data_IF_626436427326
#
_entry.id   IF_626436427326
#
_cell.length_a   1.000
_cell.length_b   1.000
_cell.length_c   1.000
_cell.angle_alpha   90.00
_cell.angle_beta   90.00
_cell.angle_gamma   90.00
#
_symmetry.space_group_name_H-M   'P 1'
#
loop_
_entity.id
_entity.type
_entity.pdbx_description
1 polymer ?
#
# COMPACT_ATOMS: atom_id res chain seq x y z
N UNK A 1 -5.21 39.13 -2.00
CA UNK A 1 -5.64 38.17 -1.80
C UNK A 1 -6.24 37.44 -3.17
N UNK A 2 -5.71 36.20 -3.35
CA UNK A 2 -5.82 35.52 -4.82
C UNK A 2 -6.39 34.37 -4.27
N UNK A 3 -7.31 34.06 -3.31
CA UNK A 3 -7.92 32.69 -3.23
C UNK A 3 -8.79 31.70 -3.79
N UNK A 4 -8.22 30.92 -4.65
CA UNK A 4 -9.07 29.75 -5.41
C UNK A 4 -10.49 29.04 -4.87
N UNK A 5 -11.24 28.98 -5.41
CA UNK A 5 -12.39 28.19 -5.11
C UNK A 5 -12.21 26.58 -4.71
N UNK A 6 -12.15 26.15 -3.83
CA UNK A 6 -11.99 24.79 -3.92
C UNK A 6 -13.63 24.08 -4.06
N UNK A 7 -13.44 23.15 -4.80
CA UNK A 7 -14.62 21.82 -5.07
C UNK A 7 -14.40 20.69 -4.49
N UNK A 8 -14.90 19.96 -3.86
CA UNK A 8 -14.57 18.78 -3.23
C UNK A 8 -16.22 18.08 -3.25
N UNK A 9 -15.82 16.86 -4.16
CA UNK A 9 -16.59 15.62 -4.42
C UNK A 9 -16.43 14.19 -4.14
N UNK A 10 -17.80 13.42 -4.33
CA UNK A 10 -16.88 11.75 -4.40
C UNK A 10 -17.10 11.09 -5.91
N UNK A 11 -16.21 10.58 -6.24
CA UNK A 11 -15.57 10.39 -7.78
C UNK A 11 -15.33 11.65 -8.91
N UNK A 12 -15.44 12.40 -8.24
CA UNK A 12 -14.79 13.89 -8.95
C UNK A 12 -13.86 12.96 -10.29
N UNK A 13 -13.17 12.27 -10.33
CA UNK A 13 -12.09 11.67 -11.31
C UNK A 13 -13.05 11.09 -12.35
N UNK A 14 -14.37 10.75 -12.45
CA UNK A 14 -15.10 10.17 -13.58
C UNK A 14 -15.89 11.25 -13.92
N UNK A 15 -16.31 12.56 -13.45
CA UNK A 15 -16.64 13.65 -14.00
C UNK A 15 -15.70 14.85 -14.40
N UNK A 16 -14.42 15.13 -13.68
CA UNK A 16 -13.84 16.11 -14.56
C UNK A 16 -12.63 15.86 -15.32
N UNK A 17 -12.33 16.10 -16.70
CA UNK A 17 -11.29 15.06 -16.79
C UNK A 17 -9.66 15.48 -16.39
N UNK A 18 -9.71 16.79 -15.70
CA UNK A 18 -8.54 17.41 -15.50
C UNK A 18 -8.28 16.11 -13.95
N UNK A 19 -9.50 16.00 -12.91
CA UNK A 19 -9.25 15.11 -12.11
C UNK A 19 -9.09 13.77 -12.20
N UNK A 20 -9.57 13.37 -13.39
CA UNK A 20 -9.47 12.26 -13.98
C UNK A 20 -8.23 11.65 -14.31
N UNK A 21 -6.97 12.85 -15.19
CA UNK A 21 -5.59 13.15 -15.09
C UNK A 21 -5.37 12.49 -14.25
N UNK A 22 -5.46 13.68 -13.16
CA UNK A 22 -4.41 13.71 -12.06
C UNK A 22 -4.97 12.17 -11.14
N UNK A 23 -5.85 11.60 -11.23
CA UNK A 23 -6.22 9.98 -11.03
C UNK A 23 -4.92 8.91 -11.68
N UNK A 24 -4.79 9.31 -12.81
CA UNK A 24 -4.13 8.43 -13.85
C UNK A 24 -2.43 8.49 -13.80
N UNK A 25 -2.12 10.01 -13.23
CA UNK A 25 -1.13 10.33 -13.44
C UNK A 25 -0.39 9.46 -11.73
N UNK A 26 -1.21 9.88 -10.49
CA UNK A 26 -1.01 9.55 -9.34
C UNK A 26 -0.81 8.03 -9.54
N UNK A 27 -1.65 6.80 -10.47
CA UNK A 27 -1.63 5.37 -10.22
C UNK A 27 -0.76 4.85 -10.78
N UNK A 28 -0.23 5.95 -12.29
CA UNK A 28 0.82 5.51 -12.87
C UNK A 28 1.96 5.64 -11.92
N UNK A 29 2.16 6.36 -11.29
CA UNK A 29 3.36 6.70 -10.49
C UNK A 29 3.78 5.76 -9.18
N UNK A 30 2.30 5.54 -8.82
CA UNK A 30 2.26 4.32 -7.79
C UNK A 30 2.92 3.40 -7.91
N UNK A 31 2.73 2.66 -9.19
CA UNK A 31 2.40 1.15 -9.57
C UNK A 31 4.06 1.29 -9.82
N UNK A 32 4.95 2.68 -10.76
CA UNK A 32 5.73 2.61 -10.89
C UNK A 32 6.96 2.76 -9.57
N UNK A 33 6.70 3.06 -8.33
CA UNK A 33 6.98 2.64 -7.06
C UNK A 33 7.14 1.15 -6.44
N UNK A 34 6.03 0.92 -6.95
CA UNK A 34 5.66 -0.93 -6.43
C UNK A 34 6.58 -1.55 -6.85
N UNK A 35 6.72 -1.43 -7.96
CA UNK A 35 7.64 -1.89 -9.10
C UNK A 35 9.33 -1.66 -8.63
N UNK A 36 9.81 -0.59 -7.87
CA UNK A 36 11.12 -0.44 -7.66
C UNK A 36 11.16 -1.38 -6.41
N UNK A 37 10.21 -1.42 -5.62
CA UNK A 37 10.07 -2.01 -4.33
C UNK A 37 10.14 -3.68 -4.45
N UNK A 38 9.50 -4.21 -5.56
CA UNK A 38 9.63 -5.52 -5.72
C UNK A 38 10.79 -5.87 -6.53
N UNK A 39 11.49 -5.05 -7.66
CA UNK A 39 13.13 -5.38 -7.78
C UNK A 39 14.16 -5.15 -6.88
N UNK A 40 14.05 -4.32 -5.41
CA UNK A 40 14.45 -4.35 -4.28
C UNK A 40 14.69 -5.54 -3.68
N UNK A 41 13.34 -6.19 -3.16
CA UNK A 41 13.30 -7.43 -2.57
C UNK A 41 13.43 -8.52 -3.50
N UNK A 42 13.54 -8.40 -4.90
CA UNK A 42 13.62 -9.68 -5.70
C UNK A 42 12.48 -10.52 -5.93
N UNK A 43 11.57 -9.92 -5.81
CA UNK A 43 10.27 -11.08 -5.57
C UNK A 43 8.71 -10.01 -5.64
N UNK A 44 7.94 -10.54 -6.96
CA UNK A 44 6.48 -10.33 -6.86
C UNK A 44 5.41 -10.38 -5.73
N UNK A 45 5.73 -9.05 -4.65
CA UNK A 45 4.54 -9.96 -3.44
C UNK A 45 3.03 -8.89 -4.22
N UNK A 46 2.89 -9.22 -5.47
CA UNK A 46 1.14 -8.27 -5.69
C UNK A 46 1.42 -7.04 -5.92
N UNK A 47 0.15 -6.83 -5.57
CA UNK A 47 0.08 -4.83 -6.06
C UNK A 47 -0.03 -4.26 -4.15
N UNK A 48 0.49 -4.87 -3.41
CA UNK A 48 0.56 -4.28 -2.09
C UNK A 48 -0.95 -4.00 -1.45
N UNK A 49 -1.74 -4.58 -1.79
CA UNK A 49 -3.27 -4.90 -1.27
C UNK A 49 -3.68 -5.61 -0.35
N UNK A 50 -4.58 -5.20 0.93
CA UNK A 50 -4.98 -6.05 1.56
C UNK A 50 -5.78 -7.66 1.72
N UNK A 51 -6.36 -7.47 0.44
CA UNK A 51 -7.22 -8.76 -0.33
C UNK A 51 -6.33 -8.82 -1.52
N UNK A 52 -4.84 -8.51 -1.49
CA UNK A 52 -4.23 -9.73 -2.16
C UNK A 52 -3.17 -11.14 -1.23
N UNK A 53 -3.77 -12.05 -1.39
CA UNK A 53 -2.80 -13.66 -0.62
C UNK A 53 -1.53 -13.49 -1.05
N UNK A 54 -1.06 -12.93 -2.45
CA UNK A 54 0.49 -12.52 -2.70
C UNK A 54 1.03 -11.90 -1.80
N UNK A 55 0.19 -10.43 -1.46
CA UNK A 55 0.63 -9.64 -0.40
C UNK A 55 0.98 -9.75 0.72
N UNK A 56 -0.44 -10.40 1.03
CA UNK A 56 -0.68 -10.96 2.98
C UNK A 56 0.57 -12.32 2.88
N UNK A 57 0.80 -13.05 2.03
CA UNK A 57 1.68 -13.67 2.36
C UNK A 57 3.09 -13.48 2.52
N UNK A 58 3.37 -12.18 1.59
CA UNK A 58 5.00 -11.91 1.47
C UNK A 58 5.19 -11.39 2.82
N UNK A 59 4.29 -10.08 3.17
CA UNK A 59 4.74 -9.58 4.57
C UNK A 59 4.44 -10.65 5.81
N UNK A 60 3.67 -11.63 5.58
CA UNK A 60 4.12 -12.80 6.83
C UNK A 60 5.09 -13.24 6.82
N UNK A 61 5.74 -13.73 5.55
CA UNK A 61 6.97 -14.49 5.48
C UNK A 61 8.43 -13.29 6.16
N UNK A 62 8.12 -12.28 5.87
CA UNK A 62 9.45 -11.07 5.80
C UNK A 62 8.56 -9.62 6.61
N UNK A 63 7.53 -10.49 7.84
CA UNK A 63 7.50 -9.02 9.11
C UNK A 63 8.66 -8.83 9.69
N UNK A 64 9.71 -9.67 10.01
CA UNK A 64 10.62 -9.29 10.86
C UNK A 64 12.23 -8.57 10.09
N UNK A 65 11.85 -8.42 8.93
CA UNK A 65 12.54 -7.68 7.68
C UNK A 65 12.80 -6.84 8.13
N UNK A 66 14.09 -5.74 8.48
CA UNK A 66 14.07 -4.83 8.95
C UNK A 66 13.47 -3.67 7.51
N UNK A 67 14.11 -4.14 5.97
CA UNK A 67 14.42 -3.14 5.02
C UNK A 67 12.88 -3.36 4.88
N UNK A 68 12.40 -4.08 4.91
CA UNK A 68 10.84 -4.03 4.29
C UNK A 68 9.77 -3.09 5.70
N UNK A 69 10.39 -2.97 6.52
CA UNK A 69 9.31 -1.85 7.61
C UNK A 69 9.16 -0.80 7.16
N UNK A 70 10.05 -0.21 6.72
CA UNK A 70 9.94 1.35 5.90
C UNK A 70 8.92 1.36 4.78
N UNK A 71 8.45 0.06 3.66
CA UNK A 71 7.23 0.32 3.00
C UNK A 71 6.02 -0.35 4.00
N UNK A 72 6.07 -0.30 5.02
CA UNK A 72 4.57 -1.14 5.56
C UNK A 72 3.70 0.27 6.17
N UNK A 73 2.72 0.04 6.34
CA UNK A 73 1.67 1.38 6.99
C UNK A 73 1.20 0.56 8.64
N UNK A 74 1.98 0.61 9.34
CA UNK A 74 1.96 -0.15 10.83
C UNK A 74 0.69 0.13 11.34
N UNK A 75 0.01 1.80 11.21
CA UNK A 75 -1.57 1.71 11.88
C UNK A 75 -2.56 1.36 10.85
N UNK A 76 -2.65 0.52 10.23
CA UNK A 76 -3.37 -0.81 9.40
C UNK A 76 -4.00 -1.63 9.86
N UNK A 77 -4.91 -2.21 10.05
CA UNK A 77 -5.53 -3.48 10.96
C UNK A 77 -5.38 -4.60 10.43
N UNK A 78 -4.65 -4.66 9.32
CA UNK A 78 -4.34 -5.99 8.38
C UNK A 78 -2.95 -5.96 9.20
N UNK A 79 -2.00 -5.09 9.29
CA UNK A 79 -0.83 -5.16 10.05
C UNK A 79 -1.00 -5.20 11.31
N UNK A 80 -1.55 -4.78 12.02
CA UNK A 80 -2.12 -4.99 13.58
C UNK A 80 -2.00 -6.97 13.87
N UNK A 81 -3.12 -7.26 12.74
CA UNK A 81 -3.57 -8.40 13.12
C UNK A 81 -2.10 -9.38 12.85
N UNK A 82 -1.32 -9.23 11.32
CA UNK A 82 -0.34 -9.81 11.12
C UNK A 82 0.85 -9.88 12.72
N UNK A 83 1.04 -8.84 12.84
CA UNK A 83 1.91 -9.03 14.25
C UNK A 83 1.48 -9.45 15.62
N UNK A 84 -0.15 -9.45 15.68
CA UNK A 84 -0.64 -10.54 17.24
C UNK A 84 -0.66 -11.75 16.49
N UNK A 85 -1.21 -12.48 15.44
CA UNK A 85 -1.03 -13.55 15.10
C UNK A 85 0.46 -13.90 14.96
N UNK A 86 1.45 -13.51 14.73
CA UNK A 86 2.88 -13.82 14.50
C UNK A 86 3.23 -13.76 16.02
N UNK A 87 3.32 -12.68 17.09
CA UNK A 87 3.19 -12.76 18.90
C UNK A 87 2.30 -14.27 19.32
N UNK A 88 1.36 -14.65 19.00
CA UNK A 88 0.68 -15.53 19.79
C UNK A 88 1.54 -17.37 18.75
N UNK A 89 1.78 -16.79 17.84
CA UNK A 89 2.46 -18.44 17.05
C UNK A 89 3.97 -18.53 17.88
N UNK A 90 4.90 -17.22 18.44
CA UNK A 90 5.87 -17.06 18.98
C UNK A 90 5.77 -18.22 20.64
N UNK A 91 4.70 -18.15 21.24
CA UNK A 91 4.02 -18.58 22.46
C UNK A 91 3.84 -20.29 22.35
N UNK A 92 3.88 -20.91 21.11
CA UNK A 92 4.05 -22.50 20.75
C UNK A 92 5.42 -22.93 19.90
N UNK A 93 6.17 -22.39 20.14
CA UNK A 93 7.71 -22.71 19.52
C UNK A 93 8.57 -22.47 20.73
#
# INVERSE_FOLDING_TARGET
DHAAPIFCEHFADKKYPVVGAASIVAKVIRDAEIEKIKREFGVDFGNGYTHSPETIEFIKKNLKNPALQKYLRHKWETMKRLKFEQMDLSKFV
#
